data_IF_042380598679
#
_entry.id   IF_042380598679
#
_cell.length_a   1.000
_cell.length_b   1.000
_cell.length_c   1.000
_cell.angle_alpha   90.00
_cell.angle_beta   90.00
_cell.angle_gamma   90.00
#
_symmetry.space_group_name_H-M   'P 1'
#
loop_
_entity.id
_entity.type
_entity.pdbx_description
1 polymer ?
#
# COMPACT_ATOMS: atom_id res chain seq x y z
N UNK A 1 -9.83 -3.91 5.70
CA UNK A 1 -9.46 -4.31 6.51
C UNK A 1 -10.31 -4.84 6.87
N UNK A 2 -11.01 -6.18 7.62
CA UNK A 2 -12.03 -6.05 8.56
C UNK A 2 -12.19 -7.68 9.41
N UNK A 3 -11.15 -8.11 9.76
CA UNK A 3 -10.26 -9.24 10.26
C UNK A 3 -10.24 -9.67 11.38
N UNK A 4 -9.51 -8.53 12.16
CA UNK A 4 -8.99 -8.14 13.14
C UNK A 4 -7.72 -8.62 13.66
N UNK A 5 -7.01 -8.82 12.24
CA UNK A 5 -5.49 -9.55 12.45
C UNK A 5 -4.86 -8.57 13.02
N UNK A 6 -3.79 -8.38 14.21
CA UNK A 6 -2.52 -7.51 14.15
C UNK A 6 -2.18 -7.36 13.32
N UNK A 7 -1.50 -5.91 12.99
CA UNK A 7 -0.82 -5.43 11.38
C UNK A 7 1.09 -5.72 12.27
N UNK A 8 1.51 -6.87 11.70
CA UNK A 8 2.62 -7.34 11.73
C UNK A 8 3.70 -5.97 11.66
N UNK A 9 3.64 -5.29 10.87
CA UNK A 9 4.09 -3.58 11.01
C UNK A 9 4.37 -2.82 12.38
N UNK A 10 3.31 -2.88 12.82
CA UNK A 10 3.36 -2.50 13.71
C UNK A 10 4.15 -3.41 15.48
N UNK A 11 4.88 -4.29 14.83
CA UNK A 11 5.51 -5.17 16.01
C UNK A 11 6.80 -4.67 16.10
N UNK A 12 7.27 -4.61 17.58
CA UNK A 12 8.36 -3.59 18.19
C UNK A 12 9.67 -4.75 17.81
N UNK A 13 9.23 -6.13 17.44
CA UNK A 13 10.76 -6.61 17.38
C UNK A 13 10.66 -6.86 16.04
N UNK A 14 9.17 -7.23 15.06
CA UNK A 14 9.56 -6.48 13.57
C UNK A 14 10.54 -5.32 13.08
N UNK A 15 9.72 -4.21 13.72
CA UNK A 15 10.80 -2.52 13.60
C UNK A 15 12.32 -2.55 13.81
N UNK A 16 12.69 -3.50 15.15
CA UNK A 16 13.94 -3.63 15.52
C UNK A 16 14.97 -4.84 14.24
N UNK A 17 14.08 -5.82 13.74
CA UNK A 17 14.49 -6.64 12.98
C UNK A 17 14.44 -5.96 11.35
N UNK A 18 13.57 -5.14 10.90
CA UNK A 18 13.85 -4.06 9.81
C UNK A 18 15.01 -3.19 9.87
N UNK A 19 15.28 -2.19 10.94
CA UNK A 19 16.09 -1.25 11.09
C UNK A 19 17.41 -1.45 11.14
N UNK A 20 17.92 -2.94 11.64
CA UNK A 20 18.93 -3.21 12.48
C UNK A 20 19.61 -3.77 11.27
N UNK A 21 18.63 -4.22 10.27
CA UNK A 21 19.38 -5.41 8.64
C UNK A 21 18.72 -4.90 8.07
N UNK A 22 18.17 -3.15 6.97
CA UNK A 22 17.53 -3.58 6.32
C UNK A 22 17.80 -4.12 4.65
N UNK A 23 18.55 -4.82 4.49
CA UNK A 23 18.73 -5.49 3.38
C UNK A 23 17.99 -6.71 3.38
N UNK A 24 18.20 -7.62 5.03
CA UNK A 24 17.81 -8.66 5.33
C UNK A 24 16.69 -8.63 4.39
N UNK A 25 16.11 -10.06 3.48
CA UNK A 25 15.20 -10.67 3.35
C UNK A 25 14.01 -11.53 4.45
N UNK A 26 12.41 -11.06 4.14
CA UNK A 26 12.03 -11.49 4.98
C UNK A 26 10.67 -12.62 4.32
N UNK A 27 10.67 -13.68 4.89
CA UNK A 27 9.76 -14.42 4.18
C UNK A 27 8.32 -14.17 4.79
N UNK A 28 7.38 -14.51 3.73
CA UNK A 28 5.98 -14.68 4.06
C UNK A 28 5.20 -15.00 5.22
N UNK A 29 5.77 -15.81 5.94
CA UNK A 29 5.54 -17.11 7.12
C UNK A 29 6.51 -16.23 8.32
N UNK A 30 7.64 -15.65 8.01
CA UNK A 30 8.20 -14.78 9.37
C UNK A 30 7.83 -13.60 9.73
N UNK A 31 6.96 -12.73 8.57
CA UNK A 31 6.29 -11.85 8.75
C UNK A 31 4.70 -12.31 9.58
N UNK A 32 4.02 -13.48 9.54
CA UNK A 32 2.76 -13.75 10.20
C UNK A 32 3.39 -13.81 11.44
N UNK A 33 4.60 -14.67 11.76
CA UNK A 33 4.79 -15.12 12.85
C UNK A 33 5.07 -13.80 14.15
N UNK A 34 5.06 -12.40 13.10
CA UNK A 34 5.30 -11.48 14.17
C UNK A 34 3.86 -10.94 14.43
N UNK A 35 2.64 -11.07 13.47
CA UNK A 35 1.18 -10.72 13.61
C UNK A 35 0.99 -11.77 14.75
N UNK A 36 1.03 -13.28 14.89
CA UNK A 36 0.25 -14.34 15.11
C UNK A 36 0.79 -14.47 16.22
N UNK A 37 1.60 -13.48 16.95
CA UNK A 37 1.93 -13.61 18.59
C UNK A 37 0.81 -12.88 19.30
N UNK A 38 0.18 -11.71 18.86
CA UNK A 38 -0.70 -11.06 19.57
C UNK A 38 -2.36 -11.50 18.90
N UNK A 39 -2.95 -11.14 19.67
CA UNK A 39 -4.56 -11.90 20.41
C UNK A 39 -5.45 -10.92 18.33
N UNK A 40 -6.42 -11.23 18.37
CA UNK A 40 -6.99 -10.95 17.40
C UNK A 40 -7.51 -9.21 18.07
N UNK A 41 -7.81 -8.36 17.08
CA UNK A 41 -8.14 -7.17 18.08
C UNK A 41 -9.17 -6.66 17.78
N UNK A 42 -10.47 -6.93 17.02
CA UNK A 42 -11.64 -6.94 17.18
C UNK A 42 -12.32 -8.45 16.61
N UNK A 43 -13.63 -8.15 16.45
CA UNK A 43 -14.09 -9.78 15.89
C UNK A 43 -14.33 -9.10 14.79
N UNK A 44 -14.26 -10.28 13.80
CA UNK A 44 -14.58 -10.30 12.11
C UNK A 44 -15.69 -9.37 11.71
N UNK A 45 -15.52 -8.52 10.76
CA UNK A 45 -16.17 -7.91 10.68
C UNK A 45 -16.79 -6.70 11.74
N UNK A 46 -16.21 -6.89 12.85
CA UNK A 46 -16.85 -5.36 13.40
C UNK A 46 -16.77 -4.18 13.31
N UNK A 47 -15.16 -3.60 12.77
CA UNK A 47 -14.72 -2.23 12.49
C UNK A 47 -14.15 -2.82 11.23
N UNK A 48 -13.21 -1.42 10.89
CA UNK A 48 -12.27 -1.48 9.63
C UNK A 48 -10.91 -0.85 10.35
N UNK A 49 -10.10 -2.00 10.02
CA UNK A 49 -8.58 -1.38 10.41
C UNK A 49 -7.62 -2.03 9.71
N UNK A 50 -6.81 -0.90 9.13
CA UNK A 50 -5.72 -1.73 8.06
C UNK A 50 -4.78 -2.09 8.70
N UNK A 51 -4.08 -3.38 8.20
CA UNK A 51 -3.27 -4.78 8.64
C UNK A 51 -2.47 -4.98 7.09
N UNK A 52 -1.29 -4.79 7.12
CA UNK A 52 -0.76 -5.75 5.89
C UNK A 52 -0.37 -7.31 6.35
N UNK A 53 -1.01 -7.35 7.21
CA UNK A 53 -1.18 -9.14 7.91
C UNK A 53 -2.13 -9.72 6.89
N UNK A 54 -3.64 -9.12 6.44
CA UNK A 54 -4.10 -9.40 5.95
C UNK A 54 -4.03 -9.78 4.46
N UNK A 55 -2.88 -9.07 3.91
CA UNK A 55 -2.55 -9.04 2.25
C UNK A 55 -0.91 -10.13 2.54
N UNK A 56 -0.18 -10.31 3.11
CA UNK A 56 0.72 -11.14 3.28
C UNK A 56 -0.14 -12.32 3.23
N UNK A 57 -1.28 -12.75 3.85
CA UNK A 57 -2.41 -13.99 4.05
C UNK A 57 -2.93 -14.34 2.27
N UNK A 58 -3.27 -13.05 2.12
CA UNK A 58 -3.84 -13.46 0.24
C UNK A 58 -2.76 -13.30 -0.76
N UNK A 59 -1.72 -13.00 -0.49
CA UNK A 59 -0.43 -13.63 -1.66
C UNK A 59 -0.42 -14.91 -1.00
N UNK A 60 -0.61 -15.97 0.07
CA UNK A 60 -0.48 -17.35 0.28
C UNK A 60 -1.62 -17.98 -0.23
N UNK A 61 -2.45 -17.50 -0.23
CA UNK A 61 -3.61 -18.04 -0.93
C UNK A 61 -3.92 -17.84 -2.36
N UNK A 62 -3.38 -16.93 -2.94
CA UNK A 62 -3.20 -16.88 -4.45
C UNK A 62 -2.26 -18.06 -4.36
N UNK A 63 -1.25 -17.62 -4.22
CA UNK A 63 -0.13 -19.12 -4.39
C UNK A 63 -0.47 -21.01 -4.11
N UNK A 64 -1.64 -20.56 -3.20
CA UNK A 64 -2.18 -22.14 -2.95
C UNK A 64 -3.41 -22.54 -3.88
N UNK A 65 -3.68 -21.06 -4.55
CA UNK A 65 -4.90 -21.65 -5.05
C UNK A 65 -4.74 -21.23 -6.77
N UNK A 66 -3.86 -20.88 -7.21
CA UNK A 66 -3.55 -20.37 -8.55
C UNK A 66 -2.08 -21.86 -8.53
N UNK A 67 -1.17 -22.43 -7.86
CA UNK A 67 -0.41 -23.61 -7.83
C UNK A 67 0.92 -22.61 -8.64
N UNK A 68 0.99 -21.31 -8.72
CA UNK A 68 2.35 -20.42 -8.96
C UNK A 68 2.84 -20.03 -7.83
N UNK A 69 4.38 -19.04 -7.72
CA UNK A 69 4.63 -18.02 -7.11
C UNK A 69 4.13 -17.23 -7.02
N UNK A 70 4.09 -16.10 -6.32
CA UNK A 70 3.22 -15.00 -5.75
C UNK A 70 3.67 -14.14 -7.45
N UNK A 71 4.79 -13.79 -7.61
CA UNK A 71 5.24 -13.17 -8.61
C UNK A 71 5.44 -13.36 -9.77
N UNK A 72 4.98 -14.88 -10.06
CA UNK A 72 4.56 -15.47 -11.44
C UNK A 72 3.07 -15.24 -11.66
N UNK A 73 2.33 -15.16 -10.38
CA UNK A 73 1.13 -15.28 -10.75
C UNK A 73 0.34 -13.80 -11.35
N UNK A 74 1.27 -12.82 -10.19
CA UNK A 74 1.52 -11.53 -10.92
C UNK A 74 1.46 -10.99 -12.48
N UNK A 75 2.64 -11.88 -12.63
CA UNK A 75 3.08 -11.31 -14.04
C UNK A 75 2.12 -11.80 -15.09
N UNK A 76 1.94 -13.13 -15.01
CA UNK A 76 0.90 -13.95 -16.07
C UNK A 76 -0.61 -13.54 -16.18
N UNK A 77 -1.07 -13.13 -14.91
CA UNK A 77 -2.70 -12.28 -15.17
C UNK A 77 -2.84 -11.43 -14.54
N UNK A 78 -1.45 -10.25 -14.33
CA UNK A 78 -2.06 -8.75 -13.84
C UNK A 78 -1.16 -8.26 -14.82
N UNK A 79 0.14 -8.48 -14.66
CA UNK A 79 0.72 -7.07 -15.48
C UNK A 79 0.86 -7.28 -17.45
N UNK A 80 1.35 -8.83 -17.50
CA UNK A 80 0.96 -8.87 -19.05
C UNK A 80 -0.03 -8.65 -19.40
N UNK A 81 -1.58 -9.25 -18.75
CA UNK A 81 -2.96 -8.13 -19.60
C UNK A 81 -3.19 -6.93 -19.56
N UNK A 82 -2.42 -6.53 -18.72
CA UNK A 82 -2.67 -4.67 -18.50
C UNK A 82 -1.41 -4.42 -18.72
N UNK A 83 -0.64 -4.84 -19.69
CA UNK A 83 0.17 -4.19 -20.73
C UNK A 83 1.54 -3.47 -19.71
N UNK A 84 2.06 -3.77 -18.21
CA UNK A 84 2.47 -3.21 -17.61
C UNK A 84 3.91 -3.22 -17.70
N UNK A 85 4.47 -3.63 -18.54
CA UNK A 85 5.82 -3.59 -18.70
C UNK A 85 7.15 -3.08 -18.15
N UNK A 86 6.64 -2.27 -17.82
CA UNK A 86 7.64 -1.75 -16.61
C UNK A 86 7.36 -1.73 -15.19
N UNK A 87 6.74 -2.34 -14.87
CA UNK A 87 6.18 -3.52 -13.45
C UNK A 87 6.71 -4.79 -12.89
N UNK A 88 7.11 -4.44 -12.26
CA UNK A 88 7.63 -5.98 -11.25
C UNK A 88 7.33 -6.14 -9.91
N UNK A 89 7.28 -7.41 -9.34
CA UNK A 89 7.25 -8.05 -8.30
C UNK A 89 9.25 -8.44 -8.11
N UNK A 90 9.24 -7.97 -6.86
CA UNK A 90 10.85 -8.05 -6.42
C UNK A 90 10.37 -9.17 -5.79
N UNK A 91 11.77 -9.89 -6.08
CA UNK A 91 12.80 -10.73 -5.48
C UNK A 91 13.65 -10.83 -3.89
N UNK A 92 13.86 -10.12 -4.28
CA UNK A 92 15.12 -8.82 -3.54
C UNK A 92 15.23 -7.80 -3.28
N UNK A 93 15.93 -6.96 -3.31
CA UNK A 93 16.42 -5.59 -3.31
C UNK A 93 16.64 -4.79 -4.82
N UNK A 94 16.43 -5.88 -5.80
CA UNK A 94 16.60 -5.07 -7.19
C UNK A 94 15.64 -4.20 -7.20
N UNK A 95 16.21 -2.70 -7.68
CA UNK A 95 15.80 -1.58 -8.36
C UNK A 95 16.47 -1.38 -9.86
N UNK A 96 15.30 -1.44 -10.66
CA UNK A 96 15.39 -0.79 -12.37
C UNK A 96 16.15 0.39 -12.21
N UNK A 97 17.16 0.26 -13.12
CA UNK A 97 17.78 1.75 -13.66
C UNK A 97 17.29 2.45 -14.31
N UNK A 98 16.79 4.02 -15.30
CA UNK A 98 17.23 4.78 -13.67
C UNK A 98 16.12 4.66 -12.73
N UNK A 99 16.28 5.11 -11.56
CA UNK A 99 15.36 5.57 -10.07
C UNK A 99 15.94 6.38 -9.20
N UNK A 100 14.93 7.14 -8.60
CA UNK A 100 15.72 8.35 -7.95
C UNK A 100 16.08 7.13 -6.03
N UNK A 101 16.72 8.03 -5.78
CA UNK A 101 17.30 7.86 -4.06
C UNK A 101 16.21 7.98 -3.69
N UNK A 102 15.75 6.88 -2.77
CA UNK A 102 14.66 7.58 -1.34
C UNK A 102 15.02 7.20 -0.10
N UNK A 103 14.94 8.63 0.66
CA UNK A 103 14.80 8.84 2.00
C UNK A 103 14.15 8.69 3.05
N UNK A 104 14.48 8.34 4.08
CA UNK A 104 13.29 7.91 5.23
C UNK A 104 14.08 8.20 6.99
N UNK A 105 13.07 8.44 7.61
CA UNK A 105 13.47 8.74 9.26
C UNK A 105 12.89 7.38 9.93
N UNK A 106 12.00 6.21 9.36
CA UNK A 106 12.13 5.57 9.72
C UNK A 106 12.87 4.17 10.08
N UNK A 107 13.83 4.57 11.25
CA UNK A 107 15.89 4.19 11.16
C UNK A 107 15.76 3.66 12.37
N UNK A 108 16.59 2.74 12.91
CA UNK A 108 16.70 2.62 14.11
C UNK A 108 17.16 3.97 15.26
N UNK A 109 17.46 5.10 14.42
CA UNK A 109 17.92 6.08 15.15
C UNK A 109 17.11 7.19 15.31
N UNK A 110 15.91 6.96 14.31
CA UNK A 110 15.33 8.04 13.93
C UNK A 110 16.10 9.47 13.13
N UNK A 111 17.08 9.39 12.43
CA UNK A 111 18.03 10.09 11.68
C UNK A 111 17.51 9.83 9.92
N UNK A 112 17.58 11.02 9.56
CA UNK A 112 17.55 10.58 7.67
C UNK A 112 18.85 9.68 7.25
N UNK A 113 18.21 8.21 6.95
CA UNK A 113 18.87 7.31 5.98
C UNK A 113 18.13 7.34 4.21
N UNK A 114 19.58 7.12 3.87
CA UNK A 114 18.97 6.59 2.20
C UNK A 114 18.33 5.04 2.04
N UNK A 115 17.27 4.83 2.02
CA UNK A 115 16.52 3.69 2.20
C UNK A 115 16.80 2.77 0.58
N UNK A 116 17.31 3.55 -0.19
CA UNK A 116 17.18 3.04 -1.73
C UNK A 116 16.98 1.72 -1.98
N UNK A 117 18.35 0.59 -1.48
CA UNK A 117 18.32 -0.28 -1.69
C UNK A 117 18.19 -1.52 -0.16
N UNK A 118 17.33 -0.60 0.43
CA UNK A 118 16.32 -1.52 1.31
C UNK A 118 15.33 -2.26 0.77
N UNK A 119 15.84 -3.84 1.11
CA UNK A 119 14.52 -5.15 0.94
C UNK A 119 12.90 -5.10 1.27
N UNK A 120 12.76 -4.77 0.00
CA UNK A 120 10.79 -4.76 -0.28
C UNK A 120 10.22 -5.64 0.43
N UNK A 121 10.92 -6.97 0.82
CA UNK A 121 10.54 -8.49 0.91
C UNK A 121 9.35 -8.46 2.35
N UNK A 122 9.77 -7.59 3.32
CA UNK A 122 8.88 -7.12 4.26
C UNK A 122 7.33 -6.75 3.87
N UNK A 123 7.34 -5.82 2.62
CA UNK A 123 6.34 -5.72 2.04
C UNK A 123 5.12 -6.73 1.32
N UNK A 124 5.93 -7.59 0.55
CA UNK A 124 5.54 -8.44 -0.43
C UNK A 124 4.47 -8.40 -0.94
N UNK A 125 3.52 -9.56 -0.76
CA UNK A 125 2.06 -9.35 -0.97
C UNK A 125 1.42 -7.59 -0.69
N UNK A 126 1.89 -7.03 0.48
CA UNK A 126 1.39 -5.91 0.32
C UNK A 126 1.73 -4.76 -0.04
N UNK A 127 3.01 -4.40 -0.44
CA UNK A 127 3.49 -3.22 -0.94
C UNK A 127 4.52 -3.37 -1.64
N UNK A 128 5.21 -4.86 -2.24
CA UNK A 128 6.80 -4.80 -2.73
C UNK A 128 7.22 -4.61 -4.06
N UNK A 129 5.86 -3.76 -4.81
CA UNK A 129 5.93 -3.81 -6.06
C UNK A 129 6.91 -2.78 -6.40
N UNK A 130 7.44 -2.65 -7.40
CA UNK A 130 7.82 -1.58 -8.24
C UNK A 130 7.01 -0.89 -9.62
N UNK A 131 7.21 0.30 -9.84
CA UNK A 131 6.66 0.48 -11.56
C UNK A 131 7.01 1.82 -11.33
N UNK A 132 6.61 2.54 -12.80
CA UNK A 132 6.76 3.88 -12.99
C UNK A 132 5.70 4.64 -13.71
N UNK A 133 5.66 5.97 -13.83
CA UNK A 133 4.57 6.81 -13.72
C UNK A 133 3.69 6.52 -15.20
N UNK A 134 4.28 6.12 -16.51
CA UNK A 134 3.56 5.99 -17.20
C UNK A 134 2.76 4.47 -17.10
N UNK A 135 3.23 2.87 -16.75
CA UNK A 135 2.51 1.88 -16.27
C UNK A 135 1.35 2.18 -15.12
N UNK A 136 1.60 3.29 -13.68
CA UNK A 136 1.01 3.89 -12.68
C UNK A 136 -0.06 4.47 -13.36
N UNK A 137 -0.33 5.05 -14.10
CA UNK A 137 -0.84 6.49 -14.74
C UNK A 137 -1.99 4.61 -15.95
N UNK A 138 -1.52 4.10 -16.38
CA UNK A 138 -2.54 3.30 -17.26
C UNK A 138 -3.16 1.96 -16.06
N UNK A 139 -2.27 2.13 -14.89
CA UNK A 139 -3.45 1.20 -13.92
C UNK A 139 -3.85 1.58 -13.23
N UNK A 140 -3.91 2.49 -12.42
CA UNK A 140 -5.01 3.44 -12.15
C UNK A 140 -6.40 3.79 -12.19
N UNK A 141 -6.44 3.61 -13.88
CA UNK A 141 -7.60 3.59 -14.67
C UNK A 141 -7.94 2.27 -14.98
N UNK A 142 -7.14 1.33 -15.09
CA UNK A 142 -7.51 -0.20 -14.83
C UNK A 142 -8.15 -1.20 -14.14
N UNK A 143 -7.52 -0.30 -12.59
CA UNK A 143 -8.09 -0.41 -11.37
C UNK A 143 -9.49 0.34 -11.19
N UNK A 144 -9.61 1.44 -11.55
CA UNK A 144 -10.32 2.07 -10.89
C UNK A 144 -11.60 1.49 -11.83
N UNK A 145 -11.90 1.08 -13.21
CA UNK A 145 -12.72 0.33 -14.23
C UNK A 145 -12.79 -0.66 -13.80
N UNK A 146 -12.34 -1.74 -13.31
CA UNK A 146 -12.23 -3.22 -13.20
C UNK A 146 -11.88 -3.71 -14.61
N UNK A 147 -10.65 -3.40 -15.70
CA UNK A 147 -10.76 -3.19 -17.19
C UNK A 147 -9.97 -4.86 -17.03
N UNK A 148 -9.64 -5.84 -16.02
CA UNK A 148 -9.36 -6.91 -15.94
C UNK A 148 -10.16 -7.83 -15.41
N UNK A 149 -11.79 -7.61 -14.96
CA UNK A 149 -12.17 -7.91 -13.60
C UNK A 149 -13.98 -8.00 -14.74
N UNK A 150 -14.33 -8.80 -14.26
CA UNK A 150 -15.60 -9.46 -14.71
C UNK A 150 -16.65 -7.80 -14.12
N UNK A 151 -17.95 -7.25 -14.58
CA UNK A 151 -18.62 -5.90 -14.05
C UNK A 151 -19.02 -6.62 -12.68
N UNK A 152 -19.57 -7.58 -12.33
CA UNK A 152 -19.83 -8.43 -11.07
C UNK A 152 -18.69 -8.45 -10.17
N UNK A 153 -17.40 -8.80 -10.44
CA UNK A 153 -16.32 -8.74 -9.70
C UNK A 153 -16.10 -7.44 -9.19
N UNK A 154 -15.50 -6.45 -10.49
CA UNK A 154 -15.64 -4.93 -10.08
C UNK A 154 -16.68 -4.38 -9.18
N UNK A 155 -17.55 -4.73 -9.13
CA UNK A 155 -18.87 -3.87 -8.34
C UNK A 155 -18.59 -4.70 -6.98
N UNK A 156 -18.11 -5.86 -6.90
CA UNK A 156 -17.65 -6.52 -5.10
C UNK A 156 -16.52 -5.76 -5.11
N UNK A 157 -15.59 -5.65 -5.71
CA UNK A 157 -14.11 -4.88 -5.18
C UNK A 157 -14.56 -3.49 -4.95
N UNK A 158 -15.25 -2.76 -5.13
CA UNK A 158 -15.70 -1.27 -5.04
C UNK A 158 -16.95 -1.16 -4.28
N UNK A 159 -17.20 -1.87 -3.50
CA UNK A 159 -18.01 -2.29 -3.03
C UNK A 159 -17.61 -1.52 -1.03
N UNK A 160 -17.18 -0.54 -1.22
CA UNK A 160 -16.54 0.05 0.03
C UNK A 160 -17.46 0.18 1.78
N UNK A 161 -16.98 -0.13 2.71
CA UNK A 161 -17.43 0.08 3.60
C UNK A 161 -16.82 1.45 4.57
N UNK A 162 -17.32 1.88 5.48
CA UNK A 162 -16.79 3.04 5.80
C UNK A 162 -15.29 2.91 6.56
N UNK A 163 -15.05 3.47 6.53
CA UNK A 163 -13.29 4.34 7.71
C UNK A 163 -13.36 4.95 8.84
N UNK A 164 -12.59 5.02 9.53
CA UNK A 164 -12.71 6.18 10.43
C UNK A 164 -12.72 8.05 9.88
N UNK A 165 -12.16 7.99 9.02
CA UNK A 165 -12.36 9.11 8.12
C UNK A 165 -13.45 9.21 7.17
N UNK A 166 -14.04 10.46 7.65
CA UNK A 166 -14.99 10.68 7.15
C UNK A 166 -15.36 10.74 5.46
N UNK A 167 -16.32 10.63 4.87
CA UNK A 167 -15.79 10.97 3.29
C UNK A 167 -15.20 9.53 2.44
N UNK A 168 -14.73 8.58 3.20
CA UNK A 168 -13.42 7.73 2.46
C UNK A 168 -14.31 6.29 2.80
N UNK A 169 -13.90 5.22 1.85
CA UNK A 169 -14.68 4.09 2.66
C UNK A 169 -13.29 2.82 1.52
N UNK A 170 -13.36 1.77 2.12
CA UNK A 170 -12.71 1.09 1.78
C UNK A 170 -12.80 -0.72 1.26
N UNK A 171 -12.81 -0.98 0.23
CA UNK A 171 -13.11 -2.07 -0.64
C UNK A 171 -12.26 -3.38 -0.64
N UNK A 172 -11.82 -4.05 -1.54
CA UNK A 172 -11.10 -5.33 -1.67
C UNK A 172 -9.94 -4.54 -1.84
N UNK A 173 -8.86 -4.01 -1.84
CA UNK A 173 -8.07 -3.64 -1.58
C UNK A 173 -7.70 -2.29 -2.49
N UNK A 174 -8.81 -1.17 -1.82
CA UNK A 174 -9.35 -0.23 -2.94
C UNK A 174 -9.71 0.64 -2.25
N UNK A 175 -9.20 1.78 -1.90
CA UNK A 175 -10.55 2.92 -1.58
C UNK A 175 -11.28 3.50 -2.30
N UNK A 176 -12.10 4.49 -2.02
CA UNK A 176 -12.41 5.43 -2.51
C UNK A 176 -12.52 6.80 -1.67
N UNK A 177 -12.23 7.83 -2.04
CA UNK A 177 -11.84 9.30 -1.04
C UNK A 177 -12.60 9.99 -2.33
N UNK A 178 -13.24 10.63 -1.67
CA UNK A 178 -14.09 11.69 -2.20
C UNK A 178 -14.50 11.35 -3.77
N UNK A 179 -14.69 10.28 -4.05
CA UNK A 179 -14.94 9.71 -5.67
C UNK A 179 -13.51 8.79 -6.72
N UNK A 180 -12.94 9.27 -5.78
CA UNK A 180 -11.26 9.04 -5.97
C UNK A 180 -11.25 7.78 -5.80
N UNK A 181 -10.85 6.55 -6.98
CA UNK A 181 -11.21 5.03 -6.39
C UNK A 181 -9.46 5.14 -7.06
N UNK A 182 -8.46 4.01 -6.14
CA UNK A 182 -7.42 3.65 -6.19
C UNK A 182 -7.16 3.01 -4.96
N UNK A 183 -5.27 3.77 -5.07
CA UNK A 183 -4.64 3.22 -3.32
C UNK A 183 -3.51 4.78 -3.54
N UNK A 184 -2.72 4.59 -2.35
CA UNK A 184 -1.68 4.82 -2.16
C UNK A 184 -0.75 3.77 -1.71
N UNK A 185 0.77 4.29 -1.27
CA UNK A 185 1.88 3.81 -0.63
C UNK A 185 2.75 4.36 -0.14
N UNK A 186 3.25 3.38 0.87
CA UNK A 186 4.04 4.10 1.53
C UNK A 186 5.52 2.71 2.41
N UNK A 187 6.55 3.16 1.31
CA UNK A 187 7.49 2.19 2.48
C UNK A 187 8.71 3.02 2.50
N UNK A 188 9.50 2.92 3.07
CA UNK A 188 10.93 3.09 3.68
C UNK A 188 11.52 4.12 2.58
N UNK A 189 11.31 5.71 2.06
CA UNK A 189 11.61 6.13 1.61
C UNK A 189 11.04 6.40 0.03
N UNK A 190 10.35 5.91 -0.56
CA UNK A 190 9.06 6.15 -0.87
C UNK A 190 7.49 6.46 -0.87
N UNK A 191 6.79 7.81 -1.38
CA UNK A 191 5.33 7.58 -0.91
C UNK A 191 4.70 7.68 -2.55
N UNK A 192 3.60 6.68 -2.69
CA UNK A 192 3.43 6.90 -4.16
C UNK A 192 1.41 7.05 -3.64
N UNK A 193 0.79 7.87 -4.95
CA UNK A 193 -0.89 8.18 -4.76
C UNK A 193 -1.15 8.02 -6.42
N UNK A 194 -1.85 6.93 -6.58
CA UNK A 194 -2.36 6.03 -7.55
C UNK A 194 -3.75 6.40 -8.18
N UNK A 195 -4.49 7.55 -8.56
CA UNK A 195 -5.94 7.52 -8.00
C UNK A 195 -6.70 8.02 -9.81
N UNK A 196 -7.97 7.18 -10.09
CA UNK A 196 -8.46 7.71 -11.05
C UNK A 196 -9.87 8.15 -10.47
N UNK A 197 -10.35 9.22 -11.27
CA UNK A 197 -12.15 9.74 -10.58
C UNK A 197 -13.06 9.38 -12.31
N UNK A 198 -13.64 8.67 -12.40
CA UNK A 198 -14.37 8.62 -13.00
C UNK A 198 -15.07 9.62 -13.87
N UNK A 199 -16.08 10.16 -13.42
CA UNK A 199 -16.91 11.44 -13.44
C UNK A 199 -16.23 12.63 -14.02
N UNK A 200 -15.11 12.66 -14.10
CA UNK A 200 -14.55 13.60 -14.82
C UNK A 200 -13.50 12.90 -15.86
N UNK A 201 -12.92 11.72 -15.58
CA UNK A 201 -11.68 10.49 -16.38
C UNK A 201 -10.46 11.49 -15.88
N UNK A 202 -10.29 11.62 -14.73
CA UNK A 202 -9.25 11.98 -14.39
C UNK A 202 -8.49 11.32 -13.82
N UNK A 203 -7.20 11.17 -14.39
CA UNK A 203 -5.72 10.20 -13.29
C UNK A 203 -4.79 11.30 -12.59
N UNK A 204 -4.70 10.91 -11.64
CA UNK A 204 -3.52 11.42 -10.78
C UNK A 204 -2.81 10.50 -10.27
N UNK A 205 -1.72 10.48 -10.53
CA UNK A 205 -0.06 9.78 -10.03
C UNK A 205 0.93 11.05 -9.70
N UNK A 206 1.26 10.43 -8.39
CA UNK A 206 2.24 11.03 -7.44
C UNK A 206 3.42 9.85 -7.42
N UNK A 207 4.40 10.25 -7.68
CA UNK A 207 5.64 9.72 -6.85
C UNK A 207 6.55 10.66 -6.10
N UNK A 208 7.33 10.07 -4.78
CA UNK A 208 7.62 10.66 -3.73
C UNK A 208 8.94 10.01 -3.12
N UNK A 209 9.91 10.80 -3.79
CA UNK A 209 11.12 9.50 -2.73
C UNK A 209 11.34 10.18 -1.29
N UNK A 210 10.56 10.37 -0.48
CA UNK A 210 10.23 10.14 0.74
C UNK A 210 9.35 9.59 1.56
N UNK A 211 9.35 9.20 2.87
CA UNK A 211 8.01 8.78 3.33
C UNK A 211 7.92 9.62 4.67
N UNK A 212 8.73 10.49 4.67
CA UNK A 212 9.57 11.75 5.82
C UNK A 212 7.65 12.66 5.81
N UNK A 213 7.27 12.69 7.26
CA UNK A 213 5.67 13.38 7.38
C UNK A 213 6.39 14.55 7.13
N UNK A 214 5.40 15.57 7.24
CA UNK A 214 5.23 17.07 7.00
C UNK A 214 4.40 17.28 8.55
N UNK A 215 4.47 17.72 9.57
CA UNK A 215 3.72 17.78 10.59
C UNK A 215 3.38 16.01 10.59
N UNK A 216 2.03 15.62 10.73
CA UNK A 216 1.57 14.40 11.14
C UNK A 216 0.85 14.23 9.73
N UNK A 217 0.92 14.92 8.64
CA UNK A 217 0.40 14.41 7.32
C UNK A 217 2.03 13.43 5.90
N UNK A 218 1.44 12.80 5.57
CA UNK A 218 1.82 11.67 4.50
C UNK A 218 1.78 12.76 3.66
N UNK A 219 3.25 12.84 2.98
CA UNK A 219 3.95 14.01 1.57
C UNK A 219 2.38 13.53 0.03
N UNK A 220 2.26 12.31 0.06
CA UNK A 220 1.62 11.71 -0.95
C UNK A 220 0.20 12.18 -0.44
N UNK A 221 -0.34 12.76 0.63
CA UNK A 221 -1.75 13.46 1.20
C UNK A 221 -1.57 15.02 0.76
N UNK A 222 -0.42 15.30 1.33
CA UNK A 222 -0.36 16.33 1.06
C UNK A 222 -0.79 17.61 -0.84
N UNK A 223 0.22 16.62 -1.24
CA UNK A 223 0.67 16.28 -2.85
C UNK A 223 -0.73 16.18 -3.67
N UNK A 224 -1.59 15.17 -2.77
CA UNK A 224 -2.95 14.90 -3.58
C UNK A 224 -4.11 16.09 -3.34
N UNK A 225 -3.68 16.68 -2.34
CA UNK A 225 -4.67 17.52 -2.01
C UNK A 225 -4.51 18.69 -2.41
N UNK A 226 -3.49 18.90 -2.50
CA UNK A 226 -3.04 20.65 -3.11
C UNK A 226 -3.71 20.33 -4.86
N UNK A 227 -3.00 19.44 -5.22
CA UNK A 227 -3.09 19.05 -6.73
C UNK A 227 -4.94 19.27 -6.81
N UNK A 228 -5.84 18.53 -5.83
CA UNK A 228 -7.14 18.27 -6.28
C UNK A 228 -7.48 19.76 -6.02
N UNK A 229 -7.51 20.48 -5.11
CA UNK A 229 -7.88 21.52 -4.72
C UNK A 229 -8.37 22.46 -6.30
N UNK A 230 -6.91 22.32 -6.64
CA UNK A 230 -6.95 23.26 -7.88
C UNK A 230 -7.68 22.44 -9.46
N UNK A 231 -7.90 21.34 -9.48
CA UNK A 231 -7.59 20.74 -10.77
C UNK A 231 -9.60 19.98 -10.86
N UNK A 232 -9.84 19.54 -9.45
CA UNK A 232 -11.05 18.58 -9.08
C UNK A 232 -11.73 19.58 -7.88
N UNK A 233 -11.68 20.97 -8.05
CA UNK A 233 -12.40 20.99 -6.50
C UNK A 233 -13.93 20.44 -6.01
N UNK A 234 -14.43 20.03 -6.51
CA UNK A 234 -15.89 18.76 -6.01
C UNK A 234 -15.13 17.75 -5.68
N UNK A 235 -13.83 17.31 -5.83
CA UNK A 235 -13.83 16.15 -5.06
C UNK A 235 -12.38 16.23 -4.86
N UNK A 236 -12.03 16.96 -3.69
CA UNK A 236 -10.42 17.29 -2.87
C UNK A 236 -10.48 16.22 -2.33
N UNK A 237 -9.34 15.20 -2.62
CA UNK A 237 -8.43 14.00 -2.07
C UNK A 237 -8.48 15.02 -0.79
N UNK A 238 -8.82 13.36 0.52
CA UNK A 238 -8.18 13.90 1.57
C UNK A 238 -8.29 12.87 2.09
N UNK A 239 -6.85 11.84 2.87
CA UNK A 239 -6.95 10.88 3.31
C UNK A 239 -5.78 11.21 4.90
N UNK A 240 -5.81 11.79 5.78
CA UNK A 240 -4.97 12.04 6.91
C UNK A 240 -4.26 10.48 7.42
N UNK A 241 -3.54 10.67 8.12
CA UNK A 241 -2.73 9.78 8.75
C UNK A 241 -3.64 9.32 9.89
N UNK A 242 -4.46 8.16 9.76
CA UNK A 242 -5.26 7.63 11.25
C UNK A 242 -4.39 8.06 12.13
N UNK A 243 -4.97 8.82 13.46
CA UNK A 243 -4.65 9.35 14.88
C UNK A 243 -4.22 7.56 15.10
N UNK A 244 -3.18 7.40 15.00
CA UNK A 244 -1.92 6.10 16.24
C UNK A 244 -3.23 6.02 17.35
N UNK A 245 -3.44 4.93 17.63
CA UNK A 245 -4.00 4.80 19.06
C UNK A 245 -2.92 4.73 19.69
N UNK A 246 -2.14 5.67 20.30
CA UNK A 246 -0.60 5.50 21.04
C UNK A 246 -1.08 5.40 22.41
N UNK A 247 -1.20 3.65 22.20
CA UNK A 247 -0.60 3.51 23.74
C UNK A 247 1.12 4.06 24.08
N UNK A 248 0.30 5.05 24.54
CA UNK A 248 1.59 6.13 25.51
C UNK A 248 2.22 4.63 26.69
N UNK A 249 3.81 4.62 26.62
CA UNK A 249 3.99 3.49 27.50
C UNK A 249 4.05 4.39 28.93
N UNK A 250 2.71 4.04 29.50
CA UNK A 250 2.93 5.12 31.43
C UNK A 250 4.47 4.36 31.81
N UNK A 251 5.00 5.74 31.70
CA UNK A 251 6.33 5.54 33.13
C UNK A 251 6.03 5.27 33.86
#
# INVERSE_FOLDING_TARGET
MRSGLFNYSEDDAFFKALTSDPERPFTPEELLDYSFKHPIQFQPGEKFDYSNTNLILLGLVIEKAGGLPLGEFIQQNVLEPAGLSRTLFPTGAEFPSPHAHGYTDQTATGEIEDATDWNPSWGWAAGAMISDLPDLRSWAKTVATGTLLTPETQAERLKTGPTAIPGTGYGLGIFNVQGWIGHNGSLPGYECLVIHLPEPGATLVVLLNTDILHGETEPSTLFGRAITEIVTPDHVFNLPVPESSSATPSG
#
